data_IF_868810131196
#
_entry.id   IF_868810131196
#
_cell.length_a   1.000
_cell.length_b   1.000
_cell.length_c   1.000
_cell.angle_alpha   90.00
_cell.angle_beta   90.00
_cell.angle_gamma   90.00
#
_symmetry.space_group_name_H-M   'P 1'
#
loop_
_entity.id
_entity.type
_entity.pdbx_description
1 polymer ?
#
# COMPACT_ATOMS: atom_id res chain seq x y z
N UNK A 1 16.61 -15.21 -19.76
CA UNK A 1 14.87 -15.55 -19.21
C UNK A 1 14.71 -16.95 -18.01
N UNK A 2 14.16 -16.94 -16.69
CA UNK A 2 14.31 -18.22 -16.08
C UNK A 2 13.28 -19.07 -16.62
N UNK A 3 13.65 -20.34 -16.81
CA UNK A 3 12.46 -20.86 -17.62
C UNK A 3 11.60 -22.01 -16.69
N UNK A 4 10.96 -21.30 -15.83
CA UNK A 4 9.77 -22.14 -14.76
C UNK A 4 10.13 -21.37 -13.76
N UNK A 5 9.04 -20.16 -13.35
CA UNK A 5 8.67 -19.86 -12.18
C UNK A 5 8.17 -20.80 -11.09
N UNK A 6 8.13 -21.16 -10.28
CA UNK A 6 7.93 -22.01 -9.25
C UNK A 6 6.36 -21.64 -9.11
N UNK A 7 5.39 -22.69 -9.78
CA UNK A 7 4.00 -22.37 -9.31
C UNK A 7 3.04 -22.15 -8.26
N UNK A 8 3.92 -22.23 -6.72
CA UNK A 8 3.71 -21.72 -5.72
C UNK A 8 4.08 -21.09 -5.34
N UNK A 9 4.83 -20.06 -6.03
CA UNK A 9 5.39 -18.72 -5.79
C UNK A 9 4.47 -18.05 -5.69
N UNK A 10 4.29 -18.06 -4.07
CA UNK A 10 3.68 -16.07 -4.34
C UNK A 10 3.69 -15.04 -4.27
N UNK A 11 3.36 -14.01 -5.26
CA UNK A 11 3.15 -13.10 -5.87
C UNK A 11 3.54 -12.23 -4.65
N UNK A 12 2.63 -10.79 -4.62
CA UNK A 12 3.24 -10.13 -3.43
C UNK A 12 3.22 -10.21 -2.08
N UNK A 13 3.65 -10.44 -1.06
CA UNK A 13 4.21 -10.40 -0.14
C UNK A 13 4.61 -9.58 1.10
N UNK A 14 4.65 -9.55 2.17
CA UNK A 14 4.76 -8.23 3.16
C UNK A 14 3.96 -7.09 2.84
N UNK A 15 2.92 -7.26 2.59
CA UNK A 15 1.89 -6.35 2.35
C UNK A 15 1.44 -4.93 3.13
N UNK A 16 1.84 -4.16 2.54
CA UNK A 16 1.35 -2.57 3.62
C UNK A 16 0.71 -1.44 2.79
N UNK A 17 -0.13 -1.49 4.06
CA UNK A 17 -0.98 -0.16 3.64
C UNK A 17 -0.46 1.40 4.03
N UNK A 18 -0.38 2.49 2.84
CA UNK A 18 0.29 4.16 3.22
C UNK A 18 -0.95 4.51 3.02
N UNK A 19 -1.00 5.22 4.15
CA UNK A 19 -1.65 6.94 3.55
C UNK A 19 -1.10 7.93 2.97
N UNK A 20 -0.97 7.99 1.86
CA UNK A 20 -0.88 8.80 0.83
C UNK A 20 -1.61 10.28 0.76
N UNK A 21 -1.34 11.03 0.23
CA UNK A 21 -1.90 12.32 -0.37
C UNK A 21 -1.52 12.86 -1.49
N UNK A 22 -1.82 12.68 -2.75
CA UNK A 22 -1.90 13.96 -3.84
C UNK A 22 -1.95 14.87 -3.58
N UNK A 23 -1.18 16.04 -3.35
CA UNK A 23 -0.80 17.60 -3.29
C UNK A 23 -0.58 18.17 -4.85
N UNK A 24 -0.79 19.24 -4.77
CA UNK A 24 -1.02 20.19 -5.93
C UNK A 24 -0.38 21.37 -5.39
N UNK A 25 0.58 22.01 -5.62
CA UNK A 25 1.56 23.07 -5.93
C UNK A 25 0.96 24.20 -6.85
N UNK A 26 0.59 25.62 -6.43
CA UNK A 26 -0.24 26.46 -6.56
C UNK A 26 0.54 27.02 -8.06
N UNK A 27 2.06 26.76 -8.50
CA UNK A 27 2.12 27.27 -9.59
C UNK A 27 2.19 26.79 -10.43
N UNK A 28 1.36 25.23 -10.45
CA UNK A 28 0.75 24.49 -11.70
C UNK A 28 2.12 23.43 -11.80
N UNK A 29 2.81 23.07 -10.82
CA UNK A 29 3.52 22.06 -11.01
C UNK A 29 2.72 20.74 -11.15
N UNK A 30 3.59 19.67 -11.51
CA UNK A 30 2.63 18.39 -11.36
C UNK A 30 2.31 18.10 -10.06
N UNK A 31 1.70 17.31 -9.74
CA UNK A 31 1.10 17.07 -8.38
C UNK A 31 2.40 15.50 -7.64
N UNK A 32 2.87 15.97 -6.39
CA UNK A 32 3.40 15.10 -5.87
C UNK A 32 2.65 14.07 -4.61
N UNK A 33 3.26 12.83 -4.68
CA UNK A 33 2.67 12.08 -3.66
C UNK A 33 3.57 12.10 -2.52
N UNK A 34 3.09 12.43 -0.95
CA UNK A 34 3.44 12.21 0.06
C UNK A 34 2.45 11.17 0.74
N UNK A 35 3.64 10.62 2.23
CA UNK A 35 2.84 10.02 3.16
C UNK A 35 2.35 11.15 4.26
N UNK A 36 1.13 10.99 5.06
CA UNK A 36 1.20 12.05 5.85
C UNK A 36 1.69 11.52 6.75
N UNK A 37 2.40 12.47 7.84
CA UNK A 37 3.34 12.52 8.79
C UNK A 37 2.40 12.08 10.05
N UNK A 38 3.63 10.80 10.83
CA UNK A 38 2.88 10.17 11.71
C UNK A 38 1.98 10.57 13.00
N UNK A 39 2.38 12.55 13.32
CA UNK A 39 1.80 12.90 14.05
C UNK A 39 0.39 13.26 13.90
N UNK A 40 -0.39 13.13 12.51
CA UNK A 40 -1.07 13.63 12.09
C UNK A 40 -2.37 12.61 11.49
N UNK A 41 -1.55 11.39 11.25
CA UNK A 41 -2.27 9.50 11.21
C UNK A 41 -4.19 10.20 11.92
N UNK A 42 -4.18 10.48 12.81
CA UNK A 42 -5.78 10.37 13.49
C UNK A 42 -6.35 11.60 12.49
N UNK A 43 -6.15 12.88 11.87
CA UNK A 43 -7.08 13.08 11.07
C UNK A 43 -7.81 12.42 10.04
N UNK A 44 -9.15 12.60 9.88
CA UNK A 44 -9.96 12.33 8.92
C UNK A 44 -9.64 12.59 7.45
N UNK A 45 -10.31 11.57 6.45
CA UNK A 45 -9.82 11.83 4.94
C UNK A 45 -10.27 13.09 4.90
N UNK A 46 -11.63 13.87 5.48
CA UNK A 46 -12.00 15.00 5.24
C UNK A 46 -11.51 16.44 5.87
N UNK A 47 -11.14 16.01 6.77
CA UNK A 47 -9.83 17.10 7.32
C UNK A 47 -8.85 17.07 6.17
N UNK A 48 -8.14 16.54 5.67
CA UNK A 48 -7.43 16.28 5.01
C UNK A 48 -7.51 16.99 3.68
N UNK A 49 -8.90 16.54 2.88
CA UNK A 49 -9.04 16.84 1.53
C UNK A 49 -9.03 18.46 1.40
N UNK A 50 -8.77 19.29 0.56
CA UNK A 50 -8.34 20.46 0.42
C UNK A 50 -7.36 21.49 1.71
N UNK A 51 -6.82 20.74 2.37
CA UNK A 51 -6.04 21.31 3.37
C UNK A 51 -4.99 21.87 2.81
N UNK A 52 -4.28 22.33 3.09
CA UNK A 52 -3.36 23.25 2.77
C UNK A 52 -1.97 22.52 3.89
N UNK A 53 -1.09 22.15 3.03
CA UNK A 53 0.12 21.20 3.57
C UNK A 53 1.62 22.04 3.47
N UNK A 54 2.31 21.50 4.10
CA UNK A 54 4.14 21.52 3.57
C UNK A 54 4.69 20.27 3.43
N UNK A 55 4.82 20.21 2.42
CA UNK A 55 5.62 19.24 1.80
C UNK A 55 7.19 19.02 1.43
N UNK A 56 7.79 18.42 2.47
CA UNK A 56 9.14 17.46 2.35
C UNK A 56 9.62 16.41 0.97
N UNK A 57 10.67 16.13 1.11
CA UNK A 57 11.26 15.30 -0.31
C UNK A 57 10.40 13.71 0.67
N UNK A 58 10.17 13.63 1.91
CA UNK A 58 9.41 12.23 2.34
C UNK A 58 8.07 12.26 3.06
N UNK A 59 7.27 13.47 3.47
CA UNK A 59 6.43 13.67 3.84
C UNK A 59 5.25 14.81 3.64
N UNK A 60 4.40 14.55 3.77
CA UNK A 60 3.38 15.91 4.04
C UNK A 60 2.57 16.11 5.56
N UNK A 61 2.80 17.36 5.84
CA UNK A 61 2.39 17.79 7.11
C UNK A 61 1.43 18.96 6.85
N UNK A 62 -0.09 18.88 7.28
CA UNK A 62 -1.78 19.94 7.07
C UNK A 62 -0.74 20.96 8.08
N UNK A 63 -0.93 22.16 7.56
CA UNK A 63 -0.66 23.34 8.12
C UNK A 63 -1.98 24.43 8.37
N UNK A 64 -3.17 23.81 8.21
CA UNK A 64 -4.49 24.68 8.42
C UNK A 64 -4.87 23.47 9.46
N UNK A 65 -4.88 22.45 9.91
CA UNK A 65 -5.95 21.30 10.69
C UNK A 65 -5.91 22.15 11.93
N UNK A 66 -7.05 21.09 12.89
CA UNK A 66 -7.25 21.41 14.24
C UNK A 66 -6.00 21.34 15.06
N UNK A 67 -5.35 20.60 14.74
CA UNK A 67 -3.76 20.64 15.10
C UNK A 67 -2.67 21.34 14.81
N UNK A 68 -1.95 22.62 15.77
CA UNK A 68 -0.71 23.18 14.90
C UNK A 68 0.13 22.62 14.96
N UNK A 69 1.33 22.50 13.71
CA UNK A 69 2.06 22.20 13.71
C UNK A 69 3.06 22.18 14.68
N UNK A 70 3.82 21.19 15.22
CA UNK A 70 4.84 21.34 16.38
C UNK A 70 6.49 21.63 15.63
N UNK A 71 6.83 22.22 16.37
CA UNK A 71 8.19 23.09 16.15
C UNK A 71 9.23 21.81 16.06
N UNK A 72 8.91 20.71 16.72
CA UNK A 72 9.65 19.39 16.15
C UNK A 72 9.46 18.98 14.76
N UNK A 73 8.30 18.82 14.56
CA UNK A 73 7.79 18.32 12.88
C UNK A 73 8.71 19.41 12.11
N UNK A 74 8.60 20.84 12.29
CA UNK A 74 8.69 21.44 11.45
C UNK A 74 10.77 21.52 11.26
N UNK A 75 10.89 21.18 12.08
CA UNK A 75 12.85 20.83 12.46
C UNK A 75 13.38 19.47 11.05
N UNK A 76 12.19 18.84 11.15
CA UNK A 76 12.09 17.41 9.97
C UNK A 76 12.61 18.18 8.84
N UNK A 77 11.91 19.38 8.59
CA UNK A 77 12.11 19.96 7.21
C UNK A 77 13.53 20.13 6.58
N UNK A 78 14.09 19.76 5.23
CA UNK A 78 14.78 19.71 4.46
C UNK A 78 15.60 21.21 4.63
N UNK A 79 16.63 21.54 4.69
CA UNK A 79 16.58 22.97 4.83
C UNK A 79 16.87 23.57 3.44
N UNK A 80 16.70 23.37 2.32
CA UNK A 80 16.29 23.77 1.27
C UNK A 80 15.03 24.71 0.51
N UNK A 81 13.20 23.64 0.64
CA UNK A 81 12.66 24.07 0.14
C UNK A 81 11.56 23.43 0.63
N UNK A 82 10.58 23.77 1.71
CA UNK A 82 9.38 23.42 2.15
C UNK A 82 8.47 24.02 1.00
N UNK A 83 8.13 23.36 0.10
CA UNK A 83 7.44 23.32 -0.70
C UNK A 83 5.78 23.64 -0.08
N UNK A 84 4.95 24.72 -0.05
CA UNK A 84 3.49 24.46 0.11
C UNK A 84 2.87 24.22 -1.16
N UNK A 85 1.45 23.03 -0.53
CA UNK A 85 0.74 22.66 -1.25
C UNK A 85 -0.96 22.58 -0.66
N UNK A 86 -1.61 22.11 -1.61
CA UNK A 86 -2.87 21.53 -1.35
C UNK A 86 -3.57 20.31 -1.36
N UNK A 87 -3.70 19.88 -0.51
CA UNK A 87 -3.94 18.35 -0.95
C UNK A 87 -5.25 17.76 -1.52
N UNK A 88 -4.71 17.37 -2.67
CA UNK A 88 -6.26 17.34 -3.90
C UNK A 88 -6.97 15.82 -3.51
N UNK A 89 -6.79 15.03 -2.65
CA UNK A 89 -6.93 13.34 -2.46
C UNK A 89 -6.11 12.62 -1.88
N UNK A 90 -6.75 11.92 -0.75
CA UNK A 90 -6.55 11.36 -0.04
C UNK A 90 -6.47 9.65 -0.75
N UNK A 91 -5.78 8.81 -1.01
CA UNK A 91 -5.41 7.39 -1.47
C UNK A 91 -4.65 6.65 -0.09
N UNK A 92 -5.03 5.64 0.38
CA UNK A 92 -4.73 4.14 0.58
C UNK A 92 -3.88 3.34 -0.46
N UNK A 93 -2.45 3.56 -0.42
CA UNK A 93 -1.40 3.05 -1.31
C UNK A 93 -0.87 1.66 -0.87
N UNK A 94 -0.94 0.36 -1.34
CA UNK A 94 -0.94 -0.92 -1.53
C UNK A 94 0.25 -1.03 -1.85
N UNK A 95 1.76 -1.40 -0.72
CA UNK A 95 2.73 -1.65 -1.30
C UNK A 95 3.00 -3.48 -0.69
N UNK A 96 3.61 -3.79 -1.41
CA UNK A 96 4.13 -5.28 -1.14
C UNK A 96 6.01 -5.63 -1.63
N UNK A 97 6.48 -6.51 -1.35
CA UNK A 97 7.72 -7.29 -1.79
C UNK A 97 7.37 -7.62 -3.37
N UNK A 98 7.79 -8.07 -4.26
CA UNK A 98 7.85 -8.87 -5.65
C UNK A 98 8.48 -9.81 -4.95
N UNK A 99 8.71 -10.57 -6.45
CA UNK A 99 9.22 -12.01 -6.29
C UNK A 99 10.92 -11.89 -5.79
N UNK A 100 11.25 -10.56 -6.56
CA UNK A 100 12.85 -10.72 -6.05
C UNK A 100 13.04 -10.13 -4.34
N UNK A 101 11.51 -9.83 -3.76
CA UNK A 101 11.86 -9.28 -2.72
C UNK A 101 12.00 -7.70 -2.67
N UNK A 102 11.58 -7.28 -4.12
CA UNK A 102 11.72 -5.24 -4.22
C UNK A 102 10.57 -5.04 -3.97
N UNK A 103 10.98 -3.43 -3.16
CA UNK A 103 9.28 -2.91 -2.72
C UNK A 103 8.68 -2.90 -3.97
N UNK A 104 7.56 -2.68 -4.12
CA UNK A 104 6.69 -2.26 -5.23
C UNK A 104 5.21 -1.99 -4.88
N UNK A 105 4.93 -0.70 -5.46
CA UNK A 105 3.23 -0.19 -5.52
C UNK A 105 2.39 -1.53 -6.43
N UNK A 106 1.27 -1.26 -5.58
CA UNK A 106 0.41 -2.94 -5.67
C UNK A 106 -0.59 -2.36 -5.98
N UNK A 107 -1.54 -0.87 -5.60
CA UNK A 107 -2.64 -0.21 -6.31
C UNK A 107 -2.76 0.50 -5.16
N UNK A 108 -3.98 1.61 -5.46
CA UNK A 108 -4.14 2.80 -4.29
C UNK A 108 -5.57 2.72 -4.18
N UNK A 109 -6.05 2.64 -3.15
CA UNK A 109 -7.64 2.57 -3.19
C UNK A 109 -8.27 3.55 -2.50
N UNK A 110 -9.44 4.33 -2.43
CA UNK A 110 -10.12 5.75 -1.84
C UNK A 110 -10.18 5.41 -0.07
N UNK A 111 -10.46 4.13 0.50
CA UNK A 111 -10.78 4.25 1.97
C UNK A 111 -9.47 3.09 2.60
N UNK A 112 -9.56 3.43 3.66
CA UNK A 112 -9.00 2.29 4.67
C UNK A 112 -9.78 0.82 4.53
N UNK A 113 -11.25 1.06 4.62
CA UNK A 113 -11.42 -0.32 4.49
C UNK A 113 -11.67 -1.00 3.17
N UNK A 114 -11.48 -0.24 1.94
CA UNK A 114 -10.96 -0.81 0.66
C UNK A 114 -9.68 -1.83 0.97
N UNK A 115 -8.87 -0.47 1.24
CA UNK A 115 -6.87 -1.21 1.17
C UNK A 115 -7.10 -2.58 1.72
N UNK A 116 -7.83 -2.82 3.35
CA UNK A 116 -8.03 -3.63 3.96
C UNK A 116 -8.59 -4.90 3.42
N UNK A 117 -9.30 -4.50 2.75
CA UNK A 117 -10.49 -5.58 2.11
C UNK A 117 -9.41 -6.67 0.53
N UNK A 118 -8.79 -5.31 0.05
CA UNK A 118 -7.92 -5.60 -0.99
C UNK A 118 -6.83 -6.38 -0.71
N UNK A 119 -6.30 -5.90 0.87
CA UNK A 119 -5.06 -7.13 1.13
C UNK A 119 -5.62 -8.51 1.79
N UNK A 120 -6.36 -8.52 2.53
CA UNK A 120 -6.90 -9.85 2.71
C UNK A 120 -7.32 -10.50 2.11
N UNK A 121 -8.01 -9.85 0.45
CA UNK A 121 -7.96 -10.87 -0.51
C UNK A 121 -6.63 -11.85 -1.20
N UNK A 122 -5.90 -10.64 -1.20
CA UNK A 122 -4.21 -11.04 -1.84
C UNK A 122 -3.49 -11.89 -0.87
N UNK A 123 -3.90 -11.70 0.58
CA UNK A 123 -3.05 -12.32 1.51
C UNK A 123 -3.85 -13.60 1.69
N UNK A 124 -4.98 -14.43 1.07
CA UNK A 124 -5.47 -15.66 1.02
C UNK A 124 -5.52 -15.78 2.58
N UNK A 125 -6.05 -15.60 3.41
CA UNK A 125 -6.77 -16.12 4.69
C UNK A 125 -7.68 -16.85 4.72
N UNK A 126 -8.76 -16.76 3.57
CA UNK A 126 -9.53 -17.64 3.85
C UNK A 126 -9.56 -18.49 3.65
N UNK A 127 -8.26 -19.49 2.78
CA UNK A 127 -7.60 -20.91 3.43
C UNK A 127 -8.83 -21.88 2.51
N UNK A 128 -9.46 -22.03 1.69
CA UNK A 128 -10.36 -22.78 0.94
C UNK A 128 -10.38 -23.24 -0.54
N UNK A 129 -9.86 -21.89 -1.40
CA UNK A 129 -9.91 -21.85 -2.55
C UNK A 129 -9.13 -21.14 -3.91
N UNK A 130 -7.56 -20.80 -2.89
CA UNK A 130 -6.86 -20.28 -4.04
C UNK A 130 -5.15 -21.73 -3.84
N UNK A 131 -6.60 -22.75 -5.00
CA UNK A 131 -5.09 -23.39 -5.60
C UNK A 131 -6.02 -24.00 -6.74
N UNK A 132 -5.68 -23.24 -7.92
CA UNK A 132 -6.41 -24.17 -9.26
C UNK A 132 -5.62 -25.54 -9.33
N UNK A 133 -4.93 -25.73 -8.45
CA UNK A 133 -4.85 -27.46 -8.73
C UNK A 133 -4.47 -27.73 -6.40
N UNK A 134 -5.75 -28.20 -6.24
CA UNK A 134 -5.64 -29.35 -4.82
C UNK A 134 -6.63 -30.33 -5.38
N UNK A 135 -5.24 -31.50 -6.19
CA UNK A 135 -5.41 -32.53 -6.63
C UNK A 135 -5.64 -33.35 -5.16
N UNK A 136 -7.09 -32.97 -4.63
CA UNK A 136 -7.66 -33.84 -3.95
C UNK A 136 -7.53 -35.09 -4.03
N UNK A 137 -7.80 -36.57 -2.66
CA UNK A 137 -8.39 -37.23 -3.41
C UNK A 137 -9.73 -38.02 -4.42
N UNK A 138 -10.26 -36.98 -4.04
CA UNK A 138 -11.17 -36.65 -4.92
C UNK A 138 -11.42 -36.59 -6.31
N UNK A 139 -10.62 -35.68 -6.70
CA UNK A 139 -9.93 -35.65 -8.08
C UNK A 139 -8.81 -36.57 -8.99
N UNK A 140 -8.36 -37.66 -8.52
CA UNK A 140 -7.42 -39.03 -8.86
C UNK A 140 -8.19 -40.28 -8.03
N UNK A 141 -8.12 -41.35 -9.09
CA UNK A 141 -8.40 -43.17 -9.38
C UNK A 141 -7.49 -43.37 -7.94
N UNK A 142 -8.39 -44.36 -7.14
CA UNK A 142 -7.78 -45.21 -6.13
C UNK A 142 -6.14 -45.55 -6.54
N UNK A 143 -6.23 -46.35 -7.61
CA UNK A 143 -5.17 -46.90 -8.37
C UNK A 143 -4.12 -45.35 -8.36
N UNK A 144 -4.61 -44.40 -8.88
CA UNK A 144 -3.30 -43.52 -9.56
C UNK A 144 -2.70 -43.03 -7.53
N UNK A 145 -3.57 -42.97 -6.66
CA UNK A 145 -3.03 -42.63 -5.52
C UNK A 145 -2.35 -43.39 -4.99
N UNK A 146 -2.24 -44.69 -4.88
CA UNK A 146 -1.20 -45.76 -4.54
C UNK A 146 0.17 -45.72 -5.09
N UNK A 147 0.26 -45.32 -6.59
CA UNK A 147 1.20 -45.35 -7.06
C UNK A 147 2.23 -44.15 -6.84
N UNK A 148 1.48 -42.78 -6.56
CA UNK A 148 1.67 -41.62 -6.29
C UNK A 148 2.41 -41.86 -4.69
N UNK A 149 1.85 -42.71 -3.32
CA UNK A 149 2.24 -43.10 -2.24
C UNK A 149 3.36 -44.37 -1.73
N UNK A 150 3.71 -45.12 -3.51
CA UNK A 150 4.46 -45.95 -3.03
C UNK A 150 4.09 -47.17 -2.28
N UNK A 151 2.56 -47.45 -2.48
CA UNK A 151 2.02 -48.10 -1.76
C UNK A 151 0.94 -49.06 -2.28
#
# INVERSE_FOLDING_TARGET
>A
MSQNPNPFLRGYWNLKIVRTLSISHEDGSPHVWRNIHQSQEHLSDEELVSASCIVTSDFAVVSNGPDSVSAEVLAERDAGEGAYGVVGAVVYAIHGDDFDGRPVHIGDTYSAEAAREVVQRLSFETGYYSRCWEISSAHISHETGQYLANL
#
